data_IF_223764595305
#
_entry.id   IF_223764595305
#
_cell.length_a   1.000
_cell.length_b   1.000
_cell.length_c   1.000
_cell.angle_alpha   90.00
_cell.angle_beta   90.00
_cell.angle_gamma   90.00
#
_symmetry.space_group_name_H-M   'P 1'
#
loop_
_entity.id
_entity.type
_entity.pdbx_description
1 polymer ?
#
# COMPACT_ATOMS: atom_id res chain seq x y z
N UNK A 1 -5.92 -12.53 -13.87
CA UNK A 1 -6.68 -12.76 -15.06
C UNK A 1 -6.46 -14.43 -15.60
N UNK A 2 -7.36 -14.77 -16.15
CA UNK A 2 -6.71 -16.02 -16.76
C UNK A 2 -6.12 -16.31 -18.09
N UNK A 3 -4.85 -16.74 -17.66
CA UNK A 3 -3.60 -16.17 -18.68
C UNK A 3 -3.63 -17.26 -19.68
N UNK A 4 -4.42 -18.62 -19.30
CA UNK A 4 -4.91 -19.93 -20.41
C UNK A 4 -5.14 -19.58 -21.01
N UNK A 5 -6.85 -19.47 -20.87
CA UNK A 5 -7.89 -18.76 -21.58
C UNK A 5 -7.37 -17.69 -22.56
N UNK A 6 -6.59 -16.77 -22.15
CA UNK A 6 -6.14 -15.48 -23.33
C UNK A 6 -5.04 -16.35 -24.46
N UNK A 7 -3.74 -17.12 -24.10
CA UNK A 7 -3.32 -17.79 -24.93
C UNK A 7 -4.10 -18.68 -25.54
N UNK A 8 -4.80 -19.38 -25.25
CA UNK A 8 -5.72 -20.27 -26.11
C UNK A 8 -6.62 -19.28 -27.18
N UNK A 9 -7.00 -18.30 -27.06
CA UNK A 9 -7.89 -17.20 -27.60
C UNK A 9 -6.89 -16.06 -28.16
N UNK A 10 -5.12 -17.04 -27.91
CA UNK A 10 -4.34 -15.21 -28.75
C UNK A 10 -4.90 -13.56 -28.59
N UNK A 11 -4.77 -14.02 -27.19
CA UNK A 11 -5.78 -12.91 -26.99
C UNK A 11 -4.23 -11.74 -25.85
N UNK A 12 -3.57 -10.82 -26.44
CA UNK A 12 -2.95 -9.98 -25.71
C UNK A 12 -3.08 -9.49 -24.38
N UNK A 13 -2.58 -9.66 -23.33
CA UNK A 13 -2.52 -8.92 -22.14
C UNK A 13 -3.38 -7.24 -21.83
N UNK A 14 -2.15 -6.89 -23.15
CA UNK A 14 -2.71 -5.46 -22.83
C UNK A 14 -3.94 -4.93 -23.53
N UNK A 15 -4.08 -5.55 -24.22
CA UNK A 15 -5.77 -5.64 -25.08
C UNK A 15 -6.77 -5.58 -23.90
N UNK A 16 -7.22 -6.90 -22.81
CA UNK A 16 -7.62 -6.81 -22.07
C UNK A 16 -7.69 -6.38 -20.85
N UNK A 17 -6.38 -5.81 -20.38
CA UNK A 17 -5.87 -4.50 -19.51
C UNK A 17 -6.72 -3.38 -20.05
N UNK A 18 -6.72 -2.74 -21.66
CA UNK A 18 -7.43 -1.73 -21.85
C UNK A 18 -8.79 -1.53 -21.69
N UNK A 19 -9.59 -2.94 -22.51
CA UNK A 19 -10.88 -2.88 -22.57
C UNK A 19 -11.65 -3.43 -21.09
N UNK A 20 -10.55 -3.44 -19.79
CA UNK A 20 -10.97 -3.87 -18.56
C UNK A 20 -11.24 -2.80 -18.09
N UNK A 21 -10.16 -1.70 -18.13
CA UNK A 21 -10.32 -0.28 -17.74
C UNK A 21 -11.25 0.57 -18.19
N UNK A 22 -11.69 0.28 -19.63
CA UNK A 22 -12.24 1.32 -20.22
C UNK A 22 -13.87 1.08 -19.81
N UNK A 23 -13.69 -0.05 -19.42
CA UNK A 23 -15.32 -0.58 -18.57
C UNK A 23 -15.94 -0.07 -17.08
N UNK A 24 -14.17 -0.66 -16.74
CA UNK A 24 -14.30 -0.70 -15.07
C UNK A 24 -14.28 1.41 -14.37
N UNK A 25 -13.97 1.93 -15.51
CA UNK A 25 -13.82 3.59 -15.09
C UNK A 25 -14.92 3.98 -15.47
N UNK A 26 -15.79 3.17 -15.89
CA UNK A 26 -17.35 3.95 -16.06
C UNK A 26 -18.27 3.46 -14.54
N UNK A 27 -17.71 2.63 -14.10
CA UNK A 27 -18.82 2.08 -12.75
C UNK A 27 -18.51 3.38 -11.76
N UNK A 28 -19.83 3.39 -11.06
CA UNK A 28 -19.58 4.63 -9.88
C UNK A 28 -18.81 4.19 -9.23
N UNK A 29 -17.95 4.72 -8.56
CA UNK A 29 -16.74 4.91 -7.55
C UNK A 29 -15.78 4.50 -7.66
N UNK A 30 -16.07 4.51 -9.20
CA UNK A 30 -14.43 3.81 -9.37
C UNK A 30 -13.29 5.52 -10.33
N UNK A 31 -12.62 5.53 -9.34
CA UNK A 31 -11.94 6.87 -8.97
C UNK A 31 -10.42 6.48 -10.78
N UNK A 32 -9.40 5.15 -10.77
CA UNK A 32 -8.53 4.91 -11.68
C UNK A 32 -8.30 2.91 -11.26
N UNK A 33 -7.59 2.53 -12.31
CA UNK A 33 -7.89 1.17 -12.87
C UNK A 33 -6.16 1.07 -13.49
N UNK A 34 -5.36 0.66 -12.23
CA UNK A 34 -4.06 0.73 -12.25
C UNK A 34 -3.52 -0.61 -12.82
N UNK A 35 -2.41 -1.11 -13.62
CA UNK A 35 -2.35 -2.21 -13.81
C UNK A 35 -0.39 -2.50 -13.44
N UNK A 36 0.19 -3.53 -13.74
CA UNK A 36 1.54 -2.84 -13.31
C UNK A 36 2.86 -2.10 -13.60
N UNK A 37 2.36 -1.51 -14.65
CA UNK A 37 3.09 -0.58 -14.99
C UNK A 37 2.83 0.55 -14.56
N UNK A 38 1.60 1.42 -14.53
CA UNK A 38 1.24 2.45 -13.50
C UNK A 38 1.90 2.25 -11.93
N UNK A 39 1.36 0.98 -11.44
CA UNK A 39 2.06 0.93 -10.05
C UNK A 39 3.60 1.25 -9.95
N UNK A 40 3.86 0.47 -11.03
CA UNK A 40 5.68 0.28 -10.91
C UNK A 40 6.14 1.96 -10.88
N UNK A 41 6.12 2.59 -12.31
CA UNK A 41 6.24 4.10 -12.43
C UNK A 41 5.44 5.07 -11.53
N UNK A 42 4.65 4.63 -11.01
CA UNK A 42 3.85 5.56 -9.89
C UNK A 42 4.53 6.56 -8.61
N UNK A 43 4.51 7.58 -8.45
CA UNK A 43 5.50 8.67 -7.94
C UNK A 43 4.44 8.39 -6.27
N UNK A 44 3.24 8.84 -6.48
CA UNK A 44 2.16 8.98 -5.52
C UNK A 44 2.13 8.20 -4.50
N UNK A 45 1.90 8.73 -2.86
CA UNK A 45 1.67 7.73 -2.19
C UNK A 45 0.77 6.45 -2.28
N UNK A 46 -0.43 6.62 -3.20
CA UNK A 46 -1.04 5.61 -3.22
C UNK A 46 -0.05 4.52 -4.38
N UNK A 47 0.23 5.13 -5.46
CA UNK A 47 1.32 4.08 -6.28
C UNK A 47 2.65 3.52 -5.06
N UNK A 48 2.83 4.09 -4.79
CA UNK A 48 3.97 3.03 -3.14
C UNK A 48 2.90 2.29 -2.80
N UNK A 49 1.49 2.22 -1.74
CA UNK A 49 1.49 1.27 -1.02
C UNK A 49 0.69 0.08 -2.10
N UNK A 50 0.52 0.78 -3.09
CA UNK A 50 0.37 -0.31 -4.32
C UNK A 50 1.05 -1.60 -4.99
N UNK A 51 2.10 -0.97 -5.07
CA UNK A 51 3.63 -1.35 -5.60
C UNK A 51 3.62 -1.84 -4.39
N UNK A 52 3.85 -1.79 -2.98
CA UNK A 52 4.35 -2.62 -1.95
C UNK A 52 3.55 -3.66 -1.03
N UNK A 53 1.93 -3.61 -1.45
CA UNK A 53 0.88 -4.71 -1.63
C UNK A 53 0.89 -5.69 -2.72
N UNK A 54 1.81 -5.65 -3.78
CA UNK A 54 1.56 -6.31 -4.74
C UNK A 54 2.60 -7.54 -4.82
N UNK A 55 2.38 -8.53 -5.12
CA UNK A 55 3.00 -9.85 -4.89
C UNK A 55 2.31 -10.30 -6.78
N UNK A 56 3.89 -10.19 -7.93
CA UNK A 56 3.80 -10.64 -9.11
C UNK A 56 3.20 -11.93 -9.03
N UNK A 57 3.48 -13.03 -8.19
CA UNK A 57 2.77 -14.42 -8.60
C UNK A 57 1.48 -14.54 -7.49
N UNK A 58 1.02 -13.79 -6.36
CA UNK A 58 -0.19 -13.97 -5.95
C UNK A 58 -1.16 -12.90 -6.41
N UNK A 59 -0.80 -11.85 -6.52
CA UNK A 59 -1.63 -10.33 -7.04
C UNK A 59 -2.40 -10.78 -8.18
N UNK A 60 -3.54 -9.99 -8.46
CA UNK A 60 -4.18 -9.93 -9.84
C UNK A 60 -3.54 -8.74 -10.85
N UNK A 61 -3.42 -8.68 -12.04
CA UNK A 61 -3.19 -8.37 -12.75
C UNK A 61 -3.39 -6.53 -12.88
N UNK A 62 -4.30 -6.27 -12.24
CA UNK A 62 -5.34 -4.72 -12.19
C UNK A 62 -5.84 -4.67 -10.80
N UNK A 63 -5.29 -3.35 -10.15
CA UNK A 63 -6.26 -2.95 -8.67
C UNK A 63 -6.88 -1.45 -9.35
N UNK A 64 -7.66 -2.16 -8.50
CA UNK A 64 -9.11 -0.56 -8.76
C UNK A 64 -8.59 0.42 -7.53
N UNK A 65 -8.71 1.40 -7.78
CA UNK A 65 -9.18 2.82 -6.84
C UNK A 65 -9.99 3.39 -6.67
N UNK A 66 -11.06 2.91 -5.91
CA UNK A 66 -12.32 3.72 -5.44
C UNK A 66 -12.00 5.35 -5.59
N UNK A 67 -13.38 5.76 -5.36
CA UNK A 67 -13.29 7.01 -5.15
C UNK A 67 -13.20 7.40 -3.53
N UNK A 68 -12.69 8.46 -2.80
CA UNK A 68 -13.06 8.67 -1.20
C UNK A 68 -13.86 8.61 -0.77
N UNK A 69 -13.96 8.12 0.72
CA UNK A 69 -15.57 8.05 1.19
C UNK A 69 -16.42 6.45 0.17
N UNK A 70 -15.64 5.97 -0.15
CA UNK A 70 -16.48 4.83 -1.34
C UNK A 70 -16.16 3.33 -0.54
N UNK A 71 -17.21 2.45 -0.36
CA UNK A 71 -16.97 1.54 -0.42
C UNK A 71 -17.25 0.71 -0.83
N UNK A 72 -17.19 -0.28 -1.33
CA UNK A 72 -17.41 -1.67 -2.31
C UNK A 72 -17.67 -2.92 -1.47
N UNK A 73 -18.99 -3.81 -1.95
CA UNK A 73 -19.61 -4.35 -1.19
C UNK A 73 -20.80 -4.14 -0.61
N UNK A 74 -21.38 -5.06 -0.08
CA UNK A 74 -22.58 -5.22 0.72
C UNK A 74 -22.17 -5.45 2.17
N UNK A 75 -22.02 -4.24 2.89
CA UNK A 75 -21.32 -3.57 4.06
C UNK A 75 -22.58 -3.06 4.56
N UNK A 76 -22.97 -3.08 5.99
CA UNK A 76 -24.04 -2.83 6.56
C UNK A 76 -24.06 -1.42 7.49
N UNK A 77 -22.43 -1.11 7.49
CA UNK A 77 -21.92 -0.15 8.13
C UNK A 77 -20.39 0.65 7.43
N UNK A 78 -19.33 0.08 7.93
CA UNK A 78 -18.07 0.04 7.71
C UNK A 78 -16.94 -0.60 7.11
N UNK A 79 -16.24 -0.43 6.03
CA UNK A 79 -14.91 -1.71 5.80
C UNK A 79 -13.84 -0.12 5.69
N UNK A 80 -12.23 -1.24 5.72
CA UNK A 80 -11.30 -0.43 5.40
C UNK A 80 -10.27 -1.47 4.03
N UNK A 81 -9.28 -0.74 3.73
CA UNK A 81 -8.61 -0.93 2.69
C UNK A 81 -8.59 -0.47 1.48
N UNK A 82 -9.09 0.62 1.70
CA UNK A 82 -8.72 2.25 0.66
C UNK A 82 -6.78 2.30 0.78
N UNK A 83 -6.80 3.63 -0.22
CA UNK A 83 -5.26 4.16 -0.35
C UNK A 83 -5.13 5.57 0.33
N UNK A 84 -6.57 5.92 1.39
CA UNK A 84 -6.84 6.96 1.43
C UNK A 84 -6.50 7.26 3.50
N UNK A 85 -6.39 8.50 3.95
CA UNK A 85 -5.97 9.11 5.02
C UNK A 85 -6.80 8.57 6.30
N UNK A 86 -7.96 8.05 5.81
CA UNK A 86 -9.02 7.18 6.83
C UNK A 86 -8.45 5.94 7.19
N UNK A 87 -7.87 5.15 6.06
CA UNK A 87 -7.64 3.92 6.50
C UNK A 87 -6.35 3.93 6.84
N UNK A 88 -4.84 4.87 6.39
CA UNK A 88 -3.78 4.56 6.05
C UNK A 88 -3.37 5.17 7.50
N UNK A 89 -3.59 6.46 7.85
CA UNK A 89 -3.55 7.25 8.58
C UNK A 89 -3.48 6.41 10.45
N UNK A 90 -2.40 5.66 10.96
CA UNK A 90 -2.76 4.74 12.12
C UNK A 90 -1.80 5.59 13.73
N UNK A 91 -2.49 5.73 14.66
CA UNK A 91 -1.27 5.99 15.73
C UNK A 91 -0.18 5.21 15.88
N UNK A 92 1.01 5.93 15.92
CA UNK A 92 2.35 5.35 16.37
C UNK A 92 2.63 5.33 17.49
N UNK A 93 2.97 4.80 18.80
CA UNK A 93 3.41 4.94 20.23
C UNK A 93 4.42 3.99 20.52
N UNK A 94 5.73 4.70 20.82
CA UNK A 94 6.42 4.32 21.52
C UNK A 94 6.67 4.34 23.27
N UNK A 95 6.90 3.78 23.77
CA UNK A 95 6.94 3.84 25.28
C UNK A 95 8.01 2.41 26.02
N UNK A 96 8.74 2.55 27.37
CA UNK A 96 9.44 1.86 27.98
C UNK A 96 10.97 1.96 28.00
N UNK A 97 11.81 1.21 27.63
CA UNK A 97 13.29 1.51 28.35
C UNK A 97 14.24 2.44 27.15
N UNK A 98 14.71 3.53 27.17
CA UNK A 98 15.87 4.35 26.45
C UNK A 98 14.46 5.30 25.42
N UNK A 99 13.06 5.36 25.90
CA UNK A 99 12.40 5.98 24.95
C UNK A 99 11.64 7.63 25.82
N UNK A 100 12.10 8.20 24.91
CA UNK A 100 12.08 9.86 25.69
C UNK A 100 10.61 10.39 25.60
N UNK A 101 10.07 10.97 26.58
CA UNK A 101 8.51 10.98 26.97
C UNK A 101 8.15 12.40 26.38
N UNK A 102 6.90 12.46 25.86
CA UNK A 102 7.03 14.16 24.37
C UNK A 102 7.22 14.07 23.19
N UNK A 103 8.06 13.39 22.67
CA UNK A 103 8.87 13.52 21.67
C UNK A 103 7.40 13.26 20.55
N UNK A 104 7.44 13.45 19.90
CA UNK A 104 6.89 13.68 18.35
C UNK A 104 7.52 13.69 17.29
N UNK A 105 8.29 12.64 16.19
CA UNK A 105 8.59 13.08 15.21
C UNK A 105 8.04 14.07 14.41
N UNK A 106 8.21 14.93 13.25
CA UNK A 106 8.10 16.10 12.69
C UNK A 106 7.75 15.19 11.11
N UNK A 107 8.49 13.96 10.92
CA UNK A 107 8.70 13.41 9.38
C UNK A 107 7.48 12.06 9.21
N UNK A 108 7.05 12.03 7.97
CA UNK A 108 6.54 11.15 7.59
C UNK A 108 6.78 9.60 8.09
N UNK A 109 5.91 9.14 8.76
CA UNK A 109 6.51 7.84 9.27
C UNK A 109 5.45 6.87 8.68
N UNK A 110 5.88 5.27 8.53
CA UNK A 110 5.26 4.51 7.88
C UNK A 110 5.07 3.17 8.76
N UNK A 111 3.79 2.52 8.60
CA UNK A 111 3.83 1.06 9.12
C UNK A 111 5.14 -0.01 9.47
N UNK A 112 5.84 -0.25 8.22
CA UNK A 112 7.09 -0.65 8.15
C UNK A 112 8.61 -0.09 8.75
N UNK A 113 8.32 0.82 9.52
CA UNK A 113 9.10 1.64 10.34
C UNK A 113 9.11 0.99 11.54
N UNK A 114 8.27 0.65 11.93
CA UNK A 114 8.06 0.21 13.09
C UNK A 114 9.11 -0.65 13.87
N UNK A 115 9.30 -1.79 12.96
CA UNK A 115 10.65 -3.14 13.41
C UNK A 115 11.60 -2.53 13.03
N UNK A 116 12.34 -1.68 12.27
CA UNK A 116 13.80 -1.60 12.21
C UNK A 116 14.00 -0.42 13.11
N UNK A 117 12.69 0.39 13.94
CA UNK A 117 12.77 1.39 15.00
C UNK A 117 12.93 0.73 16.28
N UNK A 118 12.54 -0.56 16.53
CA UNK A 118 12.02 -1.34 17.50
C UNK A 118 14.02 -1.94 17.76
N UNK A 119 14.50 -2.31 16.89
CA UNK A 119 15.90 -3.05 16.67
C UNK A 119 16.73 -1.59 16.95
N UNK A 120 16.87 -0.17 16.53
CA UNK A 120 17.35 0.75 16.54
C UNK A 120 17.55 0.78 18.45
N UNK A 121 16.14 1.09 18.79
CA UNK A 121 16.30 1.15 20.47
C UNK A 121 16.72 0.43 21.41
N UNK A 122 16.99 -1.09 21.02
CA UNK A 122 17.59 -2.17 21.40
C UNK A 122 19.17 -2.50 20.97
N UNK A 123 19.75 -1.44 20.06
CA UNK A 123 21.03 -2.06 19.68
C UNK A 123 21.14 -3.03 18.60
N UNK A 124 20.57 -3.58 18.30
CA UNK A 124 20.02 -5.03 17.44
C UNK A 124 20.68 -4.80 16.17
N UNK A 125 21.29 -4.77 15.06
CA UNK A 125 21.31 -4.91 13.66
C UNK A 125 19.79 -4.67 13.08
N UNK A 126 20.13 -3.99 12.05
CA UNK A 126 19.06 -3.67 11.10
C UNK A 126 18.67 -4.54 9.93
N UNK A 127 18.26 -5.61 9.54
CA UNK A 127 18.06 -6.33 8.18
C UNK A 127 18.50 -5.85 7.20
N UNK A 128 18.92 -5.78 5.97
CA UNK A 128 19.28 -5.08 4.80
C UNK A 128 17.92 -4.99 4.45
N UNK A 129 17.21 -6.29 4.51
CA UNK A 129 15.65 -7.06 3.53
C UNK A 129 14.76 -6.02 4.28
N UNK A 130 14.82 -5.50 5.31
CA UNK A 130 13.83 -4.15 5.77
C UNK A 130 13.98 -3.39 4.71
N UNK A 131 12.22 -2.89 4.37
CA UNK A 131 12.31 -1.40 3.14
C UNK A 131 12.02 0.05 4.49
N UNK A 132 11.44 -0.52 5.43
CA UNK A 132 11.31 0.89 6.52
C UNK A 132 13.06 1.09 7.29
N UNK A 133 12.74 2.24 7.36
CA UNK A 133 13.71 3.37 8.15
C UNK A 133 13.64 3.06 9.88
N UNK A 134 14.77 3.06 10.30
CA UNK A 134 14.68 3.16 12.01
C UNK A 134 14.55 4.78 12.51
N UNK A 135 13.49 5.06 13.47
CA UNK A 135 13.86 6.39 14.07
C UNK A 135 13.87 6.51 15.36
N UNK A 136 14.78 5.15 15.61
CA UNK A 136 15.21 5.16 17.59
C UNK A 136 16.15 6.69 17.53
N UNK A 137 16.76 7.63 17.17
CA UNK A 137 17.64 8.65 17.75
C UNK A 137 16.57 9.50 17.66
N UNK A 138 15.28 9.81 16.87
CA UNK A 138 14.16 10.65 17.62
C UNK A 138 13.29 10.46 18.21
N UNK A 139 13.08 9.33 19.01
CA UNK A 139 12.34 8.80 19.90
C UNK A 139 13.33 8.83 21.02
N UNK A 140 14.46 7.90 21.06
CA UNK A 140 15.37 7.96 22.40
C UNK A 140 15.46 9.34 22.95
N UNK A 141 16.12 9.19 24.28
CA UNK A 141 16.39 9.88 24.79
C UNK A 141 17.95 10.97 24.03
#
# INVERSE_FOLDING_TARGET
MNHETMTSKKVKRDRVIELARGFLLKMPGVKDVLGEREMSAGKTLVARLYRNGHDQTRSGDLKILIEPGWLWGNYNAANHGSAYDDDTHIPMLFSGWNVAKGRASQQEIFADDVAPTILGLIGAPIPASMTGRSFAKEVSH
#
